data_IF_538108393279
#
_entry.id   IF_538108393279
#
_cell.length_a   1.000
_cell.length_b   1.000
_cell.length_c   1.000
_cell.angle_alpha   90.00
_cell.angle_beta   90.00
_cell.angle_gamma   90.00
#
_symmetry.space_group_name_H-M   'P 1'
#
loop_
_entity.id
_entity.type
_entity.pdbx_description
1 polymer ?
#
# COMPACT_ATOMS: atom_id res chain seq x y z
N UNK A 1 -25.37 69.28 24.91
CA UNK A 1 -24.26 68.72 24.96
C UNK A 1 -24.51 67.26 24.93
N UNK A 2 -23.80 66.28 24.66
CA UNK A 2 -24.46 65.12 23.78
C UNK A 2 -24.39 63.83 25.10
N UNK A 3 -25.33 62.99 24.64
CA UNK A 3 -25.31 61.98 25.01
C UNK A 3 -24.60 60.71 25.04
N UNK A 4 -23.98 60.23 25.95
CA UNK A 4 -23.16 59.23 25.85
C UNK A 4 -23.48 57.73 25.98
N UNK A 5 -23.94 57.11 24.36
CA UNK A 5 -24.17 56.15 24.40
C UNK A 5 -22.48 54.99 24.37
N UNK A 6 -22.98 54.71 25.85
CA UNK A 6 -21.88 53.65 26.07
C UNK A 6 -22.20 51.85 25.15
N UNK A 7 -21.32 51.59 23.81
CA UNK A 7 -21.22 50.75 23.28
C UNK A 7 -20.38 49.83 23.68
N UNK A 8 -20.89 48.70 24.20
CA UNK A 8 -20.24 47.32 24.92
C UNK A 8 -19.92 46.54 23.41
N UNK A 9 -19.13 45.99 22.94
CA UNK A 9 -18.37 44.89 22.21
C UNK A 9 -18.66 43.46 22.98
N UNK A 10 -19.74 43.29 22.58
CA UNK A 10 -20.42 41.75 23.17
C UNK A 10 -18.66 41.04 22.17
N UNK A 11 -16.92 40.71 23.20
CA UNK A 11 -16.64 39.84 22.79
C UNK A 11 -17.20 38.32 22.44
N UNK A 12 -17.70 37.84 21.68
CA UNK A 12 -17.45 36.48 20.94
C UNK A 12 -16.37 35.44 21.24
N UNK A 13 -16.27 34.72 22.47
CA UNK A 13 -14.85 33.84 22.75
C UNK A 13 -15.56 32.44 21.19
N UNK A 14 -14.79 32.87 20.31
CA UNK A 14 -15.18 31.42 19.46
C UNK A 14 -13.99 30.49 20.53
N UNK A 15 -14.91 29.61 21.36
CA UNK A 15 -14.35 28.53 21.71
C UNK A 15 -13.81 27.57 20.60
N UNK A 16 -12.40 27.14 20.25
CA UNK A 16 -11.99 26.46 19.14
C UNK A 16 -11.93 24.73 20.45
N UNK A 17 -13.26 24.11 19.25
CA UNK A 17 -13.15 23.21 20.06
C UNK A 17 -12.02 22.11 19.46
N UNK A 18 -11.25 21.27 20.00
CA UNK A 18 -10.76 20.10 19.52
C UNK A 18 -11.42 19.55 18.65
N UNK A 19 -10.50 19.77 17.57
CA UNK A 19 -11.29 18.74 16.39
C UNK A 19 -10.61 17.13 16.29
N UNK A 20 -11.81 16.55 17.30
CA UNK A 20 -10.65 14.79 17.27
C UNK A 20 -10.36 14.35 16.01
N UNK A 21 -9.61 13.94 15.59
CA UNK A 21 -8.91 14.12 14.71
C UNK A 21 -9.73 12.06 14.15
N UNK A 22 -9.94 11.45 13.26
CA UNK A 22 -10.09 10.03 13.17
C UNK A 22 -8.73 9.42 13.63
N UNK A 23 -8.43 8.06 14.47
CA UNK A 23 -7.80 7.89 14.82
C UNK A 23 -7.41 6.20 13.91
N UNK A 24 -6.37 5.78 13.04
CA UNK A 24 -6.01 4.62 12.82
C UNK A 24 -5.08 3.52 13.66
N UNK A 25 -5.96 2.24 13.93
CA UNK A 25 -4.99 1.45 14.88
C UNK A 25 -4.52 0.56 13.54
N UNK A 26 -3.26 -0.34 13.97
CA UNK A 26 -2.27 -1.12 13.27
C UNK A 26 -2.68 -2.30 13.77
N UNK A 27 -3.23 -3.54 12.99
CA UNK A 27 -2.80 -4.96 13.65
C UNK A 27 -1.54 -4.87 14.43
N UNK A 28 -1.07 -6.09 15.03
CA UNK A 28 0.21 -6.59 15.96
C UNK A 28 1.25 -6.92 14.67
N UNK A 29 0.65 -7.39 13.44
CA UNK A 29 2.03 -8.16 12.31
C UNK A 29 2.13 -6.57 11.52
N UNK A 30 1.68 -5.28 12.14
CA UNK A 30 1.77 -4.65 11.07
C UNK A 30 2.82 -3.54 11.49
N UNK A 31 3.56 -2.77 10.70
CA UNK A 31 4.52 -1.69 10.75
C UNK A 31 4.43 -0.71 10.35
N UNK A 32 4.47 0.28 10.76
CA UNK A 32 3.95 1.57 10.16
C UNK A 32 5.42 2.12 9.63
N UNK A 33 5.48 2.25 8.35
CA UNK A 33 6.97 2.54 8.08
C UNK A 33 6.97 4.05 7.81
N UNK A 34 5.80 4.94 7.27
CA UNK A 34 5.89 5.93 6.56
C UNK A 34 4.17 6.69 7.25
N UNK A 35 3.61 7.88 7.32
CA UNK A 35 3.04 8.59 7.19
C UNK A 35 2.91 10.13 6.91
N UNK A 36 1.64 10.84 6.27
CA UNK A 36 1.93 12.24 5.81
C UNK A 36 2.35 12.97 7.16
N UNK A 37 1.88 12.60 8.77
CA UNK A 37 1.84 13.19 9.64
C UNK A 37 3.87 13.14 10.49
N UNK A 38 4.32 12.11 9.60
CA UNK A 38 5.56 12.49 9.98
C UNK A 38 5.89 10.91 10.16
N UNK A 39 7.22 11.24 10.94
CA UNK A 39 7.86 9.56 10.88
C UNK A 39 7.21 9.20 12.26
N UNK A 40 6.38 7.62 12.24
CA UNK A 40 5.80 6.65 13.29
C UNK A 40 7.18 6.33 14.44
N UNK A 41 6.59 6.45 15.28
CA UNK A 41 7.46 6.22 16.45
C UNK A 41 7.07 4.36 16.41
N UNK A 42 8.61 3.34 16.33
CA UNK A 42 8.59 2.27 16.13
C UNK A 42 7.71 1.14 17.21
N UNK A 43 6.78 1.89 18.44
CA UNK A 43 6.33 1.37 19.08
C UNK A 43 4.63 1.82 18.87
N UNK A 44 4.06 3.10 18.14
CA UNK A 44 3.13 3.33 18.09
C UNK A 44 2.23 2.52 16.82
N UNK A 45 1.33 2.34 17.16
CA UNK A 45 -0.10 1.22 16.37
C UNK A 45 -1.12 2.08 16.39
N UNK A 46 -0.97 3.02 16.86
CA UNK A 46 -1.86 4.37 16.73
C UNK A 46 -1.44 5.37 16.02
N UNK A 47 -2.44 5.77 15.27
CA UNK A 47 -2.23 7.13 14.43
C UNK A 47 -3.18 8.38 14.45
N UNK A 48 -2.98 9.40 14.49
CA UNK A 48 -3.97 10.03 14.11
C UNK A 48 -4.23 10.72 13.03
N UNK A 49 -5.17 10.88 11.72
CA UNK A 49 -5.50 11.16 10.77
C UNK A 49 -6.33 12.17 10.62
N UNK A 50 -5.75 13.21 9.39
CA UNK A 50 -7.03 14.12 8.82
C UNK A 50 -7.81 13.68 8.52
N UNK A 51 -9.37 14.51 8.52
CA UNK A 51 -10.30 13.98 7.68
C UNK A 51 -9.60 13.91 5.77
N UNK A 52 -10.37 12.76 5.39
CA UNK A 52 -9.92 12.87 3.53
C UNK A 52 -9.30 12.17 3.39
N UNK A 53 -8.72 11.53 2.36
CA UNK A 53 -7.84 10.96 1.99
C UNK A 53 -6.33 11.38 2.49
N UNK A 54 -5.57 9.89 2.95
CA UNK A 54 -4.40 9.94 3.64
C UNK A 54 -3.64 8.63 3.02
N UNK A 55 -2.57 8.49 2.55
CA UNK A 55 -1.49 7.71 2.12
C UNK A 55 -0.81 7.27 3.63
N UNK A 56 -0.32 5.78 3.68
CA UNK A 56 0.22 5.26 3.99
C UNK A 56 1.31 3.97 3.39
N UNK A 57 3.04 3.82 4.66
CA UNK A 57 3.33 2.98 4.25
C UNK A 57 3.60 2.12 5.01
N UNK A 58 3.19 1.01 4.94
CA UNK A 58 2.90 -0.65 5.98
C UNK A 58 3.69 -1.38 5.38
N UNK A 59 4.15 -2.64 6.40
CA UNK A 59 4.54 -3.79 5.88
C UNK A 59 4.20 -4.90 7.32
N UNK A 60 3.51 -6.12 6.05
CA UNK A 60 3.56 -7.28 7.32
C UNK A 60 4.89 -7.66 7.97
N UNK A 61 4.68 -8.07 9.01
CA UNK A 61 5.83 -8.50 10.16
C UNK A 61 5.28 -8.98 11.34
N UNK A 62 5.55 -10.68 10.92
CA UNK A 62 4.96 -11.38 11.55
C UNK A 62 6.21 -12.83 11.99
N UNK A 63 6.03 -13.40 13.04
CA UNK A 63 6.26 -14.72 13.35
C UNK A 63 6.46 -15.75 12.39
N UNK A 64 7.43 -16.22 11.96
CA UNK A 64 6.94 -17.38 11.08
C UNK A 64 5.98 -18.85 11.42
N UNK A 65 6.28 -19.11 12.20
CA UNK A 65 5.11 -20.23 12.63
C UNK A 65 4.70 -19.16 14.14
N UNK A 66 3.40 -19.08 14.62
CA UNK A 66 2.68 -18.47 15.30
C UNK A 66 2.35 -19.15 16.91
N UNK A 67 2.64 -20.75 16.61
CA UNK A 67 2.12 -21.26 17.37
C UNK A 67 3.24 -22.11 17.97
N UNK A 68 4.50 -21.51 17.23
CA UNK A 68 6.24 -22.07 17.76
C UNK A 68 5.87 -21.51 19.13
N UNK A 69 6.85 -22.32 20.26
CA UNK A 69 7.62 -22.40 21.52
C UNK A 69 9.19 -22.09 21.11
N UNK A 70 9.74 -22.06 20.19
CA UNK A 70 10.94 -21.47 20.06
C UNK A 70 11.13 -20.14 20.30
N UNK A 71 12.16 -19.72 21.45
CA UNK A 71 12.62 -18.22 21.74
C UNK A 71 12.33 -17.59 21.01
N UNK A 72 13.50 -18.06 19.66
CA UNK A 72 13.37 -17.18 18.10
C UNK A 72 12.67 -17.54 16.93
N UNK A 73 11.76 -17.49 16.91
CA UNK A 73 10.90 -17.83 15.82
C UNK A 73 11.32 -16.99 14.84
N UNK A 74 11.76 -17.24 13.75
CA UNK A 74 12.56 -16.46 12.24
C UNK A 74 10.83 -15.49 12.39
N UNK A 75 11.31 -14.78 11.33
CA UNK A 75 10.27 -13.58 11.24
C UNK A 75 10.14 -13.64 9.39
N UNK A 76 9.29 -12.93 9.37
CA UNK A 76 8.36 -13.10 8.08
C UNK A 76 7.62 -11.68 7.75
N UNK A 77 8.62 -10.86 6.63
CA UNK A 77 8.12 -9.48 6.54
C UNK A 77 7.64 -9.71 4.83
N UNK A 78 6.66 -9.10 4.72
CA UNK A 78 6.26 -8.18 3.11
C UNK A 78 7.08 -7.53 2.50
N UNK A 79 6.84 -7.39 1.43
CA UNK A 79 7.64 -6.30 1.11
C UNK A 79 6.43 -4.66 0.77
N UNK A 80 6.82 -3.54 1.15
CA UNK A 80 6.24 -2.27 1.89
C UNK A 80 4.84 -2.49 0.52
N UNK A 81 3.95 -2.20 1.66
CA UNK A 81 2.84 -1.74 1.01
C UNK A 81 1.94 0.07 1.40
N UNK A 82 2.08 0.45 -0.22
CA UNK A 82 1.27 1.86 -0.26
C UNK A 82 0.19 1.75 0.19
N UNK A 83 -0.58 2.46 0.97
CA UNK A 83 -1.85 2.12 1.44
C UNK A 83 -2.44 3.93 0.93
N UNK A 84 -3.90 3.49 0.69
CA UNK A 84 -4.83 4.50 0.49
C UNK A 84 -6.29 4.61 1.15
N UNK A 85 -6.20 5.12 2.31
CA UNK A 85 -7.53 5.50 3.10
C UNK A 85 -8.34 7.03 2.75
N UNK A 86 -10.01 6.26 2.91
CA UNK A 86 -10.29 7.80 3.30
C UNK A 86 -10.93 7.86 4.76
N UNK A 87 -10.23 8.36 5.59
CA UNK A 87 -10.42 8.81 6.97
C UNK A 87 -11.65 9.97 6.82
N UNK A 88 -12.73 9.11 8.19
CA UNK A 88 -13.65 10.17 8.61
C UNK A 88 -13.15 11.35 9.20
N UNK A 89 -14.32 12.21 9.52
CA UNK A 89 -13.59 13.49 10.32
C UNK A 89 -13.52 12.83 11.64
N UNK A 90 -13.68 11.90 12.49
CA UNK A 90 -13.65 11.34 13.65
C UNK A 90 -14.17 9.72 13.48
N UNK A 91 -13.51 9.26 15.02
CA UNK A 91 -14.01 7.90 15.22
C UNK A 91 -12.31 6.93 14.95
N UNK A 92 -12.78 5.99 15.22
CA UNK A 92 -11.59 4.69 14.91
C UNK A 92 -12.02 3.61 13.91
N UNK A 93 -10.53 3.53 12.77
CA UNK A 93 -10.29 2.87 11.83
C UNK A 93 -9.47 1.82 12.66
N UNK A 94 -9.45 0.71 11.95
CA UNK A 94 -8.63 -0.08 12.34
C UNK A 94 -8.02 -1.31 10.79
N UNK A 95 -6.21 -1.13 10.72
CA UNK A 95 -6.14 -1.79 9.39
C UNK A 95 -5.68 -3.16 10.16
N UNK A 96 -6.16 -4.78 9.76
CA UNK A 96 -6.06 -5.12 10.20
C UNK A 96 -5.31 -6.56 8.90
N UNK A 97 -4.83 -7.98 9.03
CA UNK A 97 -5.02 -8.86 8.07
C UNK A 97 -5.80 -9.76 8.36
N UNK A 98 -6.38 -11.08 7.37
CA UNK A 98 -7.35 -11.91 7.53
C UNK A 98 -6.60 -12.92 8.92
N UNK A 99 -7.09 -13.71 9.47
CA UNK A 99 -6.34 -14.60 10.21
C UNK A 99 -5.51 -15.59 9.53
N UNK A 100 -4.27 -15.28 10.29
CA UNK A 100 -3.28 -16.55 9.31
C UNK A 100 -2.84 -17.51 11.23
N UNK A 101 -3.83 -18.40 10.44
CA UNK A 101 -3.25 -19.41 11.83
C UNK A 101 -1.78 -20.58 11.45
N UNK A 102 -1.40 -20.80 10.50
CA UNK A 102 -0.71 -20.84 10.01
C UNK A 102 0.96 -21.19 9.45
N UNK A 103 2.06 -21.17 9.49
CA UNK A 103 3.23 -20.74 8.85
C UNK A 103 2.96 -20.77 7.00
N UNK A 104 2.45 -21.41 6.28
CA UNK A 104 2.01 -21.58 5.06
C UNK A 104 1.14 -20.21 4.77
N UNK A 105 0.19 -20.41 5.51
CA UNK A 105 -0.79 -18.83 5.40
C UNK A 105 0.06 -17.33 5.44
N UNK A 106 1.12 -17.37 6.41
CA UNK A 106 1.82 -16.49 7.13
C UNK A 106 2.85 -16.36 5.70
N UNK A 107 3.16 -16.95 5.05
CA UNK A 107 4.61 -17.09 4.12
C UNK A 107 3.48 -16.43 3.06
N UNK A 108 1.93 -17.15 2.27
CA UNK A 108 1.50 -17.07 1.32
C UNK A 108 1.47 -14.95 1.57
N UNK A 109 0.67 -14.97 2.46
CA UNK A 109 0.42 -13.59 2.71
C UNK A 109 1.49 -12.32 3.01
N UNK A 110 3.09 -12.42 2.73
CA UNK A 110 3.53 -12.18 2.94
C UNK A 110 4.15 -11.82 1.51
N UNK A 111 3.73 -12.65 0.53
CA UNK A 111 4.20 -12.66 -1.25
C UNK A 111 3.27 -11.87 -1.32
N UNK A 112 2.23 -11.96 -0.90
CA UNK A 112 1.06 -10.92 -1.45
C UNK A 112 -0.10 -9.96 -0.50
N UNK A 113 0.28 -9.37 0.37
CA UNK A 113 -0.42 -8.99 1.55
C UNK A 113 -1.82 -8.37 1.25
N UNK A 114 -2.77 -8.62 1.50
CA UNK A 114 -4.06 -8.07 1.10
C UNK A 114 -4.66 -7.79 2.72
N UNK A 115 -4.63 -6.43 2.97
CA UNK A 115 -5.27 -5.47 4.36
C UNK A 115 -6.41 -5.50 3.99
N UNK A 116 -7.38 -5.40 5.38
CA UNK A 116 -8.50 -5.17 5.59
C UNK A 116 -8.33 -3.67 6.39
N UNK A 117 -9.55 -2.82 6.09
CA UNK A 117 -10.08 -1.66 6.24
C UNK A 117 -10.71 -1.97 7.39
N UNK A 118 -11.73 -1.60 8.64
CA UNK A 118 -12.99 -2.11 9.09
C UNK A 118 -12.91 -0.92 10.34
N UNK A 119 -14.13 -0.15 10.56
CA UNK A 119 -14.59 0.31 11.59
C UNK A 119 -14.58 -0.26 12.97
N UNK A 120 -14.62 0.16 14.31
CA UNK A 120 -14.56 -0.41 15.36
C UNK A 120 -16.02 -1.39 15.46
N UNK A 121 -17.04 -1.12 14.60
CA UNK A 121 -18.50 -2.14 15.06
C UNK A 121 -17.78 -3.38 14.20
N UNK A 122 -16.62 -3.50 13.59
CA UNK A 122 -16.24 -4.50 12.49
C UNK A 122 -16.74 -4.18 10.86
N UNK A 123 -17.47 -3.22 10.52
CA UNK A 123 -17.82 -2.77 9.83
C UNK A 123 -16.57 -2.14 8.24
N UNK A 124 -16.45 -3.58 7.54
CA UNK A 124 -15.14 -3.21 6.32
C UNK A 124 -15.91 -1.70 5.67
N UNK A 125 -14.13 -0.96 5.68
CA UNK A 125 -13.93 0.26 5.21
C UNK A 125 -13.43 0.08 3.93
N UNK A 126 -13.72 0.95 2.74
CA UNK A 126 -13.05 0.91 1.63
C UNK A 126 -11.51 1.31 1.63
N UNK A 127 -10.23 -0.03 0.91
CA UNK A 127 -9.05 0.64 1.27
C UNK A 127 -8.82 0.34 -0.17
N UNK A 128 -7.90 1.48 -0.85
CA UNK A 128 -6.79 0.85 -1.61
C UNK A 128 -5.07 0.36 -1.23
N UNK A 129 -4.84 -0.70 -1.96
CA UNK A 129 -3.48 -1.02 -1.16
C UNK A 129 -2.69 -1.20 -2.73
N UNK A 130 -1.33 -1.15 -2.54
CA UNK A 130 -0.48 -1.70 -3.46
C UNK A 130 0.53 -2.04 -3.26
N UNK A 131 1.12 -3.02 -3.97
CA UNK A 131 2.46 -3.84 -2.89
C UNK A 131 3.33 -2.81 -3.80
N UNK A 132 4.34 -2.64 -3.39
CA UNK A 132 5.59 -1.79 -3.82
C UNK A 132 6.50 -2.70 -4.24
N UNK A 133 7.26 -2.69 -5.12
CA UNK A 133 8.90 -3.31 -5.37
C UNK A 133 9.95 -3.34 -4.70
N UNK A 134 10.49 -4.91 -4.07
CA UNK A 134 11.28 -5.31 -3.65
C UNK A 134 12.29 -4.11 -3.67
N UNK A 135 13.03 -3.71 -4.91
CA UNK A 135 14.34 -2.81 -5.02
C UNK A 135 13.98 -1.54 -4.04
N UNK A 136 12.86 -1.39 -4.09
CA UNK A 136 12.39 0.05 -2.52
C UNK A 136 12.45 -0.50 -1.62
N UNK A 137 12.56 -1.71 -1.34
CA UNK A 137 12.90 -1.95 0.37
C UNK A 137 14.24 -2.33 0.29
N UNK A 138 15.00 -1.84 1.06
CA UNK A 138 16.48 -1.40 1.23
C UNK A 138 16.38 -1.19 2.40
N UNK A 139 17.98 -1.49 3.59
CA UNK A 139 17.94 -1.12 4.48
C UNK A 139 18.34 0.42 5.02
N UNK A 140 18.41 1.26 3.83
CA UNK A 140 18.86 2.91 3.55
C UNK A 140 17.41 3.07 3.03
N UNK A 141 16.56 2.87 3.12
CA UNK A 141 15.10 3.35 2.12
C UNK A 141 14.90 4.56 2.75
N UNK A 142 14.63 5.44 2.64
CA UNK A 142 13.86 6.51 3.41
C UNK A 142 12.60 6.95 2.84
N UNK A 143 11.69 5.77 3.54
CA UNK A 143 10.52 5.76 3.36
C UNK A 143 9.39 7.02 3.39
N UNK A 144 9.58 8.06 4.34
CA UNK A 144 9.21 9.36 4.30
C UNK A 144 9.44 10.05 2.89
N UNK A 145 10.38 10.06 2.37
CA UNK A 145 11.36 10.51 1.07
C UNK A 145 10.30 9.53 -0.42
N UNK A 146 10.25 7.83 -0.11
CA UNK A 146 9.49 7.42 -0.54
C UNK A 146 8.04 7.32 -0.76
N UNK A 147 7.57 7.89 0.20
CA UNK A 147 5.68 8.39 0.46
C UNK A 147 5.86 9.49 -0.29
N UNK A 148 6.29 10.37 -0.04
CA UNK A 148 6.03 11.60 -0.54
C UNK A 148 6.24 11.60 -1.85
N UNK A 149 6.48 11.25 -2.65
CA UNK A 149 6.53 10.33 -4.17
C UNK A 149 5.37 10.24 -4.40
N UNK A 150 4.74 9.37 -3.76
CA UNK A 150 3.33 8.98 -3.78
C UNK A 150 2.11 10.19 -3.65
N UNK A 151 2.26 11.01 -2.56
CA UNK A 151 1.80 11.93 -2.14
C UNK A 151 1.75 13.15 -3.41
N UNK A 152 2.52 13.23 -3.69
CA UNK A 152 2.61 14.15 -5.31
C UNK A 152 1.65 14.01 -6.10
N UNK A 153 0.78 15.45 -6.65
CA UNK A 153 -0.27 15.11 -7.48
C UNK A 153 0.73 14.35 -8.98
N UNK A 154 -0.15 13.48 -9.67
CA UNK A 154 0.91 12.57 -10.82
C UNK A 154 0.86 13.89 -11.69
N UNK A 155 2.09 13.99 -12.25
CA UNK A 155 1.94 15.07 -13.68
C UNK A 155 0.73 14.65 -14.48
N UNK A 156 -0.09 15.38 -14.78
CA UNK A 156 -1.30 14.66 -15.59
C UNK A 156 -0.89 14.47 -16.98
N UNK A 157 -0.11 13.69 -17.63
CA UNK A 157 0.85 13.35 -18.28
C UNK A 157 0.91 11.95 -18.38
N UNK A 158 0.57 10.96 -17.60
CA UNK A 158 0.85 9.80 -16.93
C UNK A 158 -0.32 9.08 -16.89
N UNK A 159 -0.83 8.58 -18.39
CA UNK A 159 -2.43 7.50 -18.72
C UNK A 159 -1.66 6.55 -18.09
N UNK A 160 -3.05 6.48 -16.74
CA UNK A 160 -2.68 4.82 -16.20
C UNK A 160 -3.32 3.83 -17.14
N UNK A 161 -2.35 2.69 -17.60
CA UNK A 161 -3.00 1.14 -17.80
C UNK A 161 -4.32 1.37 -17.90
N UNK A 162 -5.20 1.30 -18.00
CA UNK A 162 -6.93 1.07 -17.83
C UNK A 162 -6.47 -0.50 -17.75
N UNK A 163 -6.38 -1.26 -16.79
CA UNK A 163 -7.02 -2.60 -16.91
C UNK A 163 -8.44 -1.99 -16.56
N UNK A 164 -9.10 -2.22 -17.98
CA UNK A 164 -10.16 -2.95 -18.13
C UNK A 164 -10.35 -4.48 -17.85
N UNK A 165 -11.02 -5.00 -16.88
CA UNK A 165 -11.61 -6.16 -16.19
C UNK A 165 -12.61 -5.55 -16.60
N UNK A 166 -12.81 -6.51 -18.32
CA UNK A 166 -14.45 -6.94 -18.82
C UNK A 166 -14.41 -8.38 -18.29
N UNK A 167 -15.67 -8.11 -17.37
CA UNK A 167 -16.67 -9.04 -16.80
C UNK A 167 -17.61 -9.85 -17.83
N UNK A 168 -17.53 -11.46 -17.75
CA UNK A 168 -17.94 -11.93 -18.87
C UNK A 168 -19.80 -11.88 -18.64
N UNK A 169 -20.27 -11.41 -19.38
CA UNK A 169 -21.86 -12.30 -19.46
C UNK A 169 -22.50 -12.51 -20.91
N UNK A 170 -22.70 -13.61 -20.84
CA UNK A 170 -23.40 -14.59 -21.38
C UNK A 170 -23.60 -14.37 -23.14
N UNK A 171 -23.04 -14.65 -23.89
CA UNK A 171 -23.59 -15.35 -25.14
C UNK A 171 -25.13 -15.69 -25.99
N UNK A 172 -25.04 -16.15 -26.99
CA UNK A 172 -24.72 -15.49 -28.44
C UNK A 172 -26.38 -14.86 -29.15
N UNK A 173 -26.74 -15.03 -30.60
CA UNK A 173 -25.22 -15.67 -31.56
C UNK A 173 -25.53 -14.82 -32.93
N UNK A 174 -23.98 -14.73 -33.67
CA UNK A 174 -24.02 -15.02 -35.19
C UNK A 174 -23.17 -15.02 -36.00
N UNK A 175 -23.08 -15.76 -37.21
CA UNK A 175 -22.27 -16.55 -37.99
C UNK A 175 -20.85 -15.64 -38.60
N UNK A 176 -19.98 -16.05 -39.09
CA UNK A 176 -18.80 -16.31 -39.93
C UNK A 176 -18.35 -15.11 -39.94
N UNK A 177 -16.80 -14.49 -40.45
CA UNK A 177 -15.69 -15.18 -41.24
C UNK A 177 -14.64 -15.14 -40.89
N UNK A 178 -13.58 -15.91 -40.89
CA UNK A 178 -12.21 -16.24 -40.33
C UNK A 178 -11.32 -15.23 -40.82
N UNK A 179 -10.61 -14.28 -39.89
CA UNK A 179 -9.12 -13.49 -40.24
C UNK A 179 -8.07 -14.17 -39.03
N UNK A 180 -6.89 -15.02 -39.10
CA UNK A 180 -6.31 -15.19 -38.05
C UNK A 180 -5.54 -14.23 -37.42
N UNK A 181 -5.94 -14.00 -36.04
CA UNK A 181 -5.29 -13.17 -35.26
C UNK A 181 -4.09 -14.24 -34.52
N UNK A 182 -2.86 -14.08 -34.70
CA UNK A 182 -2.12 -15.04 -34.00
C UNK A 182 -2.09 -14.68 -31.93
N UNK A 183 -2.78 -15.47 -31.71
CA UNK A 183 -2.18 -15.62 -30.06
C UNK A 183 -1.08 -15.55 -29.02
N UNK A 184 -0.10 -14.54 -29.07
CA UNK A 184 1.07 -14.55 -28.38
C UNK A 184 0.58 -14.93 -27.17
N UNK A 185 1.37 -16.40 -27.12
CA UNK A 185 0.75 -17.17 -25.85
C UNK A 185 1.63 -16.09 -24.72
N UNK A 186 0.55 -15.92 -23.59
CA UNK A 186 1.22 -15.20 -22.33
C UNK A 186 2.52 -16.46 -21.81
N UNK A 187 3.35 -15.81 -21.57
CA UNK A 187 4.89 -16.71 -21.73
C UNK A 187 4.31 -16.70 -20.12
N UNK A 188 4.80 -18.07 -19.62
CA UNK A 188 4.73 -18.86 -18.15
C UNK A 188 5.81 -18.34 -17.36
N UNK A 189 6.27 -18.06 -16.26
CA UNK A 189 7.48 -17.29 -15.06
C UNK A 189 8.50 -18.33 -15.86
N UNK A 190 8.40 -19.60 -16.11
CA UNK A 190 9.32 -20.57 -16.42
C UNK A 190 9.97 -20.41 -17.62
N UNK A 191 8.98 -19.85 -18.38
CA UNK A 191 9.43 -19.43 -20.03
C UNK A 191 10.20 -18.00 -20.14
N UNK A 192 9.96 -17.11 -19.30
CA UNK A 192 10.59 -15.83 -18.88
C UNK A 192 11.70 -15.99 -18.45
N UNK A 193 11.83 -16.89 -17.37
CA UNK A 193 12.99 -17.34 -16.65
C UNK A 193 14.02 -18.12 -17.73
N UNK A 194 13.69 -18.88 -18.72
CA UNK A 194 14.76 -19.38 -19.71
C UNK A 194 14.86 -18.30 -20.68
N UNK A 195 13.68 -17.98 -21.31
CA UNK A 195 14.88 -16.71 -22.10
C UNK A 195 15.35 -15.36 -21.38
N UNK A 196 14.96 -15.50 -20.55
CA UNK A 196 16.56 -14.88 -19.74
C UNK A 196 17.90 -15.00 -19.57
N UNK A 197 17.51 -16.38 -19.28
CA UNK A 197 18.98 -17.27 -19.28
C UNK A 197 19.60 -17.33 -20.65
N UNK A 198 18.99 -17.56 -22.13
CA UNK A 198 19.31 -17.73 -23.29
C UNK A 198 19.63 -16.57 -23.39
N UNK A 199 19.32 -15.24 -23.26
CA UNK A 199 19.84 -14.07 -23.34
C UNK A 199 21.14 -13.48 -23.01
N UNK A 200 21.33 -13.86 -21.36
CA UNK A 200 22.21 -13.39 -20.80
C UNK A 200 23.19 -14.36 -21.43
N UNK A 201 23.03 -16.23 -22.22
CA UNK A 201 24.35 -16.68 -22.52
C UNK A 201 24.66 -15.95 -23.78
N UNK A 202 23.90 -15.45 -24.94
CA UNK A 202 23.85 -14.53 -25.93
C UNK A 202 24.59 -13.46 -25.79
N UNK A 203 24.52 -12.95 -24.45
CA UNK A 203 24.73 -11.31 -24.85
C UNK A 203 26.59 -11.78 -24.58
N UNK A 204 27.34 -10.61 -25.23
CA UNK A 204 28.60 -10.00 -25.30
C UNK A 204 28.76 -9.67 -23.37
N UNK A 205 30.35 -9.71 -23.20
CA UNK A 205 30.97 -9.78 -21.50
C UNK A 205 30.38 -8.15 -21.71
N UNK A 206 30.25 -7.03 -22.42
CA UNK A 206 29.89 -5.95 -21.89
C UNK A 206 28.35 -5.58 -21.22
N UNK A 207 27.58 -6.24 -22.28
CA UNK A 207 26.48 -6.59 -21.96
C UNK A 207 25.34 -7.33 -20.74
N UNK A 208 26.71 -8.16 -20.29
CA UNK A 208 26.47 -8.81 -19.48
C UNK A 208 26.95 -8.57 -17.76
N UNK A 209 27.85 -7.53 -17.87
CA UNK A 209 28.22 -6.00 -16.96
C UNK A 209 27.02 -5.45 -16.41
N UNK A 210 26.59 -4.95 -17.84
CA UNK A 210 25.45 -3.65 -17.77
C UNK A 210 24.17 -4.18 -17.10
N UNK A 211 23.90 -5.85 -17.60
CA UNK A 211 22.87 -6.10 -16.95
C UNK A 211 22.80 -6.63 -15.49
N UNK A 212 24.25 -7.11 -14.93
CA UNK A 212 24.29 -7.34 -13.38
C UNK A 212 24.47 -5.93 -12.77
N UNK A 213 24.79 -5.03 -13.00
CA UNK A 213 24.94 -3.58 -12.79
C UNK A 213 23.51 -3.27 -12.25
N UNK A 214 22.60 -3.24 -13.75
CA UNK A 214 21.42 -3.15 -13.36
C UNK A 214 20.90 -3.97 -12.31
N UNK A 215 21.03 -5.10 -12.15
CA UNK A 215 20.22 -6.23 -11.13
C UNK A 215 20.70 -6.00 -9.75
N UNK A 216 22.21 -5.26 -9.67
CA UNK A 216 22.87 -4.71 -8.50
C UNK A 216 22.62 -3.65 -7.70
N UNK A 217 22.00 -2.49 -8.68
CA UNK A 217 21.57 -1.13 -8.46
C UNK A 217 22.70 -0.27 -8.03
N UNK A 218 24.14 -0.90 -8.87
CA UNK A 218 25.55 -0.55 -8.79
C UNK A 218 26.04 1.08 -9.77
#
# INVERSE_FOLDING_TARGET
MPRLSFYYPLLTLLLSLPSQAAQLELADNLTLLASSQGKPSAFSRVLDLPAGETKLLVRFDSPSDPNSTNESPGRITSAPLLVTIKAPAQGTLRLVTPALATAPAIRQFAVQPTLLLTNMDGSAQPLTQQVLPRNQDTLRTDYQALLASYQAPAPSNLTPPTVTRQQPSATPPRVATEEPAVQAPAMSVEQADAELRRLYLAADEARRKAFIRWALDL
#
